data_IF_438383337366
#
_entry.id   IF_438383337366
#
_cell.length_a   1.000
_cell.length_b   1.000
_cell.length_c   1.000
_cell.angle_alpha   90.00
_cell.angle_beta   90.00
_cell.angle_gamma   90.00
#
_symmetry.space_group_name_H-M   'P 1'
#
loop_
_entity.id
_entity.type
_entity.pdbx_description
1 polymer ?
#
# COMPACT_ATOMS: atom_id res chain seq x y z
N UNK A 1 15.92 -4.75 -5.01
CA UNK A 1 14.43 -4.65 -5.26
C UNK A 1 13.56 -5.05 -4.02
N UNK A 2 13.50 -6.18 -4.19
CA UNK A 2 12.21 -6.65 -3.29
C UNK A 2 11.97 -6.28 -1.48
N UNK A 3 13.53 -6.54 -1.24
CA UNK A 3 13.60 -5.49 0.54
C UNK A 3 13.09 -4.12 0.38
N UNK A 4 13.52 -3.53 -0.35
CA UNK A 4 13.44 -2.05 -0.95
C UNK A 4 12.25 -1.79 -1.28
N UNK A 5 10.95 -2.50 -1.99
CA UNK A 5 10.40 -1.84 -2.73
C UNK A 5 9.28 -1.10 -2.23
N UNK A 6 8.95 -1.33 -0.73
CA UNK A 6 8.03 -0.53 -0.35
C UNK A 6 9.12 0.68 0.04
N UNK A 7 10.06 1.02 0.13
CA UNK A 7 10.43 2.26 0.50
C UNK A 7 10.26 3.38 0.23
N UNK A 8 10.32 4.13 1.02
CA UNK A 8 9.66 5.97 -0.06
C UNK A 8 11.13 6.19 -0.84
N UNK A 9 10.61 6.77 -1.61
CA UNK A 9 11.83 7.15 -2.94
C UNK A 9 12.56 5.79 -3.43
N UNK A 10 12.45 4.73 -3.28
CA UNK A 10 13.00 3.36 -3.83
C UNK A 10 12.53 3.40 -5.17
N UNK A 11 13.68 3.99 -5.81
CA UNK A 11 14.00 3.35 -7.44
C UNK A 11 14.88 2.11 -8.04
N UNK A 12 14.49 1.30 -8.38
CA UNK A 12 15.69 0.38 -9.33
C UNK A 12 16.32 0.88 -10.39
N UNK A 13 17.36 0.63 -10.57
CA UNK A 13 18.66 1.44 -11.65
C UNK A 13 17.83 1.24 -12.72
N UNK A 14 16.92 0.65 -13.47
CA UNK A 14 15.92 0.20 -14.54
C UNK A 14 15.07 1.16 -14.69
N UNK A 15 14.62 1.59 -13.39
CA UNK A 15 13.30 2.46 -13.60
C UNK A 15 13.74 4.14 -13.17
N UNK A 16 15.08 4.33 -12.40
CA UNK A 16 15.45 5.71 -13.03
C UNK A 16 15.82 6.66 -14.21
N UNK A 17 16.13 5.58 -14.87
CA UNK A 17 16.15 5.90 -16.43
C UNK A 17 14.91 6.54 -17.19
N UNK A 18 13.52 5.57 -16.62
CA UNK A 18 12.43 5.54 -17.87
C UNK A 18 11.22 6.04 -17.06
N UNK A 19 11.16 6.87 -15.88
CA UNK A 19 10.18 7.44 -15.61
C UNK A 19 11.03 8.46 -14.34
N UNK A 20 10.58 10.00 -14.42
CA UNK A 20 10.08 10.89 -13.36
C UNK A 20 9.94 10.61 -12.34
N UNK A 21 8.78 9.60 -12.20
CA UNK A 21 8.43 9.18 -10.73
C UNK A 21 9.31 9.38 -9.80
N UNK A 22 8.49 9.87 -8.37
CA UNK A 22 9.20 10.06 -7.13
C UNK A 22 9.43 8.47 -6.57
N UNK A 23 9.11 7.70 -7.09
CA UNK A 23 9.19 6.22 -5.91
C UNK A 23 8.34 5.95 -4.99
N UNK A 24 7.39 7.05 -5.22
CA UNK A 24 6.47 6.93 -3.58
C UNK A 24 5.40 6.38 -3.73
N UNK A 25 4.72 5.33 -5.10
CA UNK A 25 3.46 4.70 -5.40
C UNK A 25 3.38 3.50 -4.45
N UNK A 26 4.64 2.57 -4.12
CA UNK A 26 4.25 1.47 -3.47
C UNK A 26 4.52 1.70 -2.08
N UNK A 27 5.49 2.78 -1.78
CA UNK A 27 5.20 3.16 -0.17
C UNK A 27 3.53 3.79 0.08
N UNK A 28 2.94 4.53 -0.22
CA UNK A 28 1.73 4.63 -0.50
C UNK A 28 0.62 3.56 0.00
N UNK A 29 0.92 2.41 -1.60
CA UNK A 29 0.18 1.09 -0.74
C UNK A 29 0.15 0.69 -0.20
N UNK A 30 1.61 0.18 0.29
CA UNK A 30 1.58 -0.43 2.03
C UNK A 30 1.20 0.40 3.21
N UNK A 31 1.18 1.76 3.00
CA UNK A 31 0.87 2.59 3.90
C UNK A 31 -0.87 2.33 3.95
N UNK A 32 -1.47 2.48 3.06
CA UNK A 32 -3.09 2.10 3.11
C UNK A 32 -3.69 0.65 2.88
N UNK A 33 -3.11 -0.31 2.43
CA UNK A 33 -3.28 -1.88 3.01
C UNK A 33 -3.18 -2.00 4.35
N UNK A 34 -1.90 -1.36 5.12
CA UNK A 34 -1.55 -1.06 6.64
C UNK A 34 -3.05 -0.42 7.30
N UNK A 35 -3.33 0.65 6.98
CA UNK A 35 -4.61 1.69 7.41
C UNK A 35 -5.51 0.90 7.52
N UNK A 36 -5.74 -0.53 6.53
CA UNK A 36 -7.04 -1.17 6.49
C UNK A 36 -6.79 -2.58 7.16
N UNK A 37 -5.99 -2.54 7.80
CA UNK A 37 -5.61 -3.68 8.66
C UNK A 37 -5.00 -4.83 8.17
N UNK A 38 -4.92 -4.78 6.84
CA UNK A 38 -3.76 -5.73 6.08
C UNK A 38 -2.59 -5.83 6.13
N UNK A 39 -1.69 -6.64 4.98
CA UNK A 39 -0.39 -6.93 4.98
C UNK A 39 -0.29 -7.16 3.27
N UNK A 40 0.85 -6.39 2.95
CA UNK A 40 1.48 -6.37 1.48
C UNK A 40 2.88 -7.26 1.37
N UNK A 41 3.08 -7.68 0.33
CA UNK A 41 4.11 -8.85 -0.33
C UNK A 41 4.47 -8.21 -2.13
N UNK A 42 5.75 -8.43 -1.81
CA UNK A 42 6.38 -8.69 -3.33
C UNK A 42 7.16 -9.53 -3.38
N UNK A 43 7.25 -10.71 -4.49
CA UNK A 43 7.59 -12.11 -4.64
C UNK A 43 8.25 -11.70 -6.23
N UNK A 44 9.06 -12.47 -7.04
CA UNK A 44 9.40 -12.53 -8.02
C UNK A 44 8.18 -13.78 -8.64
N UNK A 45 8.34 -13.67 -9.86
CA UNK A 45 6.75 -14.60 -10.75
C UNK A 45 7.56 -15.77 -11.12
N UNK A 46 7.08 -17.29 -11.19
CA UNK A 46 7.71 -18.41 -11.50
C UNK A 46 8.09 -18.50 -12.67
N UNK A 47 6.98 -17.56 -13.70
CA UNK A 47 7.65 -17.47 -15.00
C UNK A 47 7.90 -16.28 -15.58
N UNK A 48 8.67 -15.12 -14.37
CA UNK A 48 9.31 -14.09 -14.60
C UNK A 48 8.51 -12.97 -14.12
N UNK A 49 8.68 -11.76 -13.89
CA UNK A 49 7.50 -10.22 -13.99
C UNK A 49 7.56 -10.25 -11.79
N UNK A 50 6.82 -9.55 -11.64
CA UNK A 50 6.31 -9.49 -10.01
C UNK A 50 5.04 -9.85 -9.92
N UNK A 51 5.05 -10.44 -8.79
CA UNK A 51 3.86 -10.93 -8.24
C UNK A 51 3.54 -9.50 -6.35
N UNK A 52 2.99 -9.00 -6.61
CA UNK A 52 2.17 -8.07 -5.55
C UNK A 52 0.79 -9.04 -4.73
N UNK A 53 1.12 -9.37 -3.61
CA UNK A 53 0.26 -9.85 -2.64
C UNK A 53 -0.42 -9.24 -1.70
N UNK A 54 -1.75 -8.48 -1.80
CA UNK A 54 -2.72 -7.83 -0.50
C UNK A 54 -3.27 -9.11 -0.07
N UNK A 55 -3.07 -8.84 1.72
CA UNK A 55 -4.24 -9.73 2.59
C UNK A 55 -5.07 -8.67 3.10
N UNK A 56 -6.42 -8.61 2.86
CA UNK A 56 -6.92 -7.67 3.60
C UNK A 56 -8.24 -8.26 4.63
N UNK A 57 -8.18 -8.04 6.09
CA UNK A 57 -9.52 -8.62 6.65
C UNK A 57 -11.16 -8.36 6.27
N UNK A 58 -11.59 -9.65 5.93
CA UNK A 58 -12.79 -9.30 5.44
C UNK A 58 -13.82 -8.94 6.93
N UNK A 59 -14.73 -8.02 6.37
CA UNK A 59 -15.77 -7.23 7.17
C UNK A 59 -16.26 -8.40 7.87
N UNK A 60 -16.27 -8.14 9.76
CA UNK A 60 -17.36 -9.17 9.98
C UNK A 60 -18.80 -8.28 9.79
N UNK A 61 -19.65 -9.75 9.38
CA UNK A 61 -21.00 -9.68 9.01
C UNK A 61 -21.42 -8.68 10.10
N UNK A 62 -21.91 -7.31 9.92
CA UNK A 62 -22.68 -6.44 10.72
C UNK A 62 -22.59 -5.50 11.64
N UNK A 63 -21.10 -4.86 11.75
CA UNK A 63 -20.55 -3.35 11.89
C UNK A 63 -20.64 -2.42 10.83
N UNK A 64 -20.98 -1.43 10.58
CA UNK A 64 -20.96 -0.76 9.73
C UNK A 64 -19.58 -0.07 9.97
N UNK A 65 -18.74 0.27 8.43
CA UNK A 65 -17.38 1.06 8.36
C UNK A 65 -17.92 2.64 8.34
N UNK A 66 -17.75 3.31 9.63
CA UNK A 66 -18.18 4.73 9.50
C UNK A 66 -18.09 5.38 10.97
N UNK A 67 -17.96 4.54 12.21
CA UNK A 67 -18.29 5.39 13.74
C UNK A 67 -16.95 6.46 14.06
N UNK A 68 -16.20 6.82 12.70
CA UNK A 68 -15.13 7.65 13.11
C UNK A 68 -14.93 9.13 12.91
N UNK A 69 -15.70 9.56 12.38
CA UNK A 69 -15.97 11.09 11.34
C UNK A 69 -17.24 11.89 11.86
N UNK A 70 -17.11 11.81 13.56
CA UNK A 70 -18.60 12.62 13.32
C UNK A 70 -18.29 13.54 15.27
N UNK A 71 -16.84 14.01 15.23
CA UNK A 71 -16.17 14.47 16.50
C UNK A 71 -15.72 15.80 16.24
N UNK A 72 -15.62 16.36 15.16
CA UNK A 72 -14.92 17.80 14.98
C UNK A 72 -15.29 18.38 14.07
N UNK A 73 -17.56 18.80 14.13
CA UNK A 73 -17.99 19.93 13.64
C UNK A 73 -18.61 20.66 14.84
N UNK A 74 -18.46 20.37 15.84
CA UNK A 74 -19.29 21.28 16.55
C UNK A 74 -18.47 22.14 17.57
N UNK A 75 -17.60 23.24 16.77
CA UNK A 75 -17.05 24.17 17.54
C UNK A 75 -16.64 25.54 16.51
N UNK A 76 -17.99 26.21 15.98
CA UNK A 76 -17.53 27.55 15.57
C UNK A 76 -18.95 28.10 16.09
#
# INVERSE_FOLDING_TARGET
VLPHVFDRFYKSDAARTRSEGSGLGLAITAENVRLHGGTVRAANGPDGGAVFTVVLPLPRDGAPDGATDAAEEDRA
#
